data_IF_516471379536
#
_entry.id   IF_516471379536
#
_cell.length_a   1.000
_cell.length_b   1.000
_cell.length_c   1.000
_cell.angle_alpha   90.00
_cell.angle_beta   90.00
_cell.angle_gamma   90.00
#
_symmetry.space_group_name_H-M   'P 1'
#
loop_
_entity.id
_entity.type
_entity.pdbx_description
1 polymer ?
#
# COMPACT_ATOMS: atom_id res chain seq x y z
N UNK A 1 -40.74 25.49 -22.96
CA UNK A 1 -39.50 24.50 -22.75
C UNK A 1 -39.64 23.32 -22.06
N UNK A 2 -39.79 22.23 -22.77
CA UNK A 2 -39.97 20.76 -22.20
C UNK A 2 -39.58 20.05 -23.24
N UNK A 3 -39.03 20.12 -24.24
CA UNK A 3 -38.39 19.46 -25.00
C UNK A 3 -36.86 19.44 -24.63
N UNK A 4 -36.34 21.01 -24.23
CA UNK A 4 -35.51 20.98 -23.70
C UNK A 4 -34.50 20.15 -22.55
N UNK A 5 -35.75 20.15 -21.47
CA UNK A 5 -35.15 19.10 -20.26
C UNK A 5 -35.75 18.30 -20.92
N UNK A 6 -36.08 17.57 -21.71
CA UNK A 6 -36.11 15.97 -22.26
C UNK A 6 -34.68 16.10 -23.01
N UNK A 7 -34.25 16.31 -23.47
CA UNK A 7 -32.90 16.14 -23.88
C UNK A 7 -31.72 16.33 -23.16
N UNK A 8 -31.93 17.62 -22.14
CA UNK A 8 -31.21 17.23 -20.71
C UNK A 8 -31.19 16.19 -19.94
N UNK A 9 -32.49 16.33 -19.64
CA UNK A 9 -32.29 14.69 -18.88
C UNK A 9 -31.80 13.19 -19.93
N UNK A 10 -32.19 13.43 -20.80
CA UNK A 10 -31.32 11.85 -22.05
C UNK A 10 -30.07 11.87 -21.90
N UNK A 11 -29.36 13.29 -22.18
CA UNK A 11 -27.96 13.32 -22.19
C UNK A 11 -27.39 13.47 -20.52
N UNK A 12 -27.94 13.50 -19.59
CA UNK A 12 -27.20 13.36 -18.54
C UNK A 12 -27.41 11.76 -18.04
N UNK A 13 -28.62 10.90 -18.35
CA UNK A 13 -28.57 9.40 -18.28
C UNK A 13 -27.73 8.85 -18.96
N UNK A 14 -27.60 9.09 -20.32
CA UNK A 14 -26.42 8.49 -21.19
C UNK A 14 -24.47 8.93 -20.44
N UNK A 15 -24.56 10.03 -20.10
CA UNK A 15 -23.55 10.36 -19.33
C UNK A 15 -23.18 9.41 -18.20
N UNK A 16 -24.45 8.81 -17.30
CA UNK A 16 -24.02 8.57 -15.98
C UNK A 16 -23.88 6.79 -16.64
N UNK A 17 -24.96 6.34 -17.54
CA UNK A 17 -24.58 4.96 -18.31
C UNK A 17 -23.15 4.76 -18.52
N UNK A 18 -22.69 6.19 -19.19
CA UNK A 18 -21.09 5.48 -19.65
C UNK A 18 -19.98 5.98 -18.51
N UNK A 19 -20.50 6.48 -17.51
CA UNK A 19 -19.50 6.49 -16.17
C UNK A 19 -19.78 5.30 -15.50
N UNK A 20 -20.60 4.77 -15.27
CA UNK A 20 -20.93 3.59 -14.69
C UNK A 20 -20.34 1.77 -15.67
N UNK A 21 -20.08 2.02 -16.80
CA UNK A 21 -19.53 1.09 -17.39
C UNK A 21 -17.87 1.09 -17.49
N UNK A 22 -17.45 2.73 -16.96
CA UNK A 22 -16.14 2.70 -17.09
C UNK A 22 -15.85 2.33 -15.60
N UNK A 23 -16.24 2.86 -14.60
CA UNK A 23 -16.39 2.22 -13.27
C UNK A 23 -15.97 0.82 -13.35
N UNK A 24 -17.11 0.26 -13.57
CA UNK A 24 -17.47 -1.45 -13.76
C UNK A 24 -16.33 -1.91 -14.63
N UNK A 25 -15.61 -1.05 -15.44
CA UNK A 25 -14.44 -2.00 -16.26
C UNK A 25 -13.02 -1.77 -15.71
N UNK A 26 -12.94 -0.68 -14.95
CA UNK A 26 -11.69 -0.21 -13.87
C UNK A 26 -11.67 -1.31 -12.99
N UNK A 27 -13.07 -1.60 -12.13
CA UNK A 27 -13.28 -1.96 -11.23
C UNK A 27 -12.89 -3.99 -11.21
N UNK A 28 -13.76 -4.53 -12.75
CA UNK A 28 -13.43 -5.32 -13.20
C UNK A 28 -11.88 -6.11 -13.84
N UNK A 29 -11.03 -4.46 -13.79
CA UNK A 29 -9.68 -5.16 -14.91
C UNK A 29 -8.74 -5.06 -13.42
N UNK A 30 -8.69 -4.51 -12.18
CA UNK A 30 -8.56 -4.07 -11.11
C UNK A 30 -8.17 -5.65 -10.21
N UNK A 31 -9.88 -6.13 -10.25
CA UNK A 31 -9.94 -7.48 -9.49
C UNK A 31 -9.54 -8.66 -10.48
N UNK A 32 -8.89 -8.52 -11.70
CA UNK A 32 -8.69 -9.26 -12.04
C UNK A 32 -6.69 -9.53 -12.53
N UNK A 33 -6.49 -8.05 -12.15
CA UNK A 33 -4.80 -7.97 -12.33
C UNK A 33 -4.20 -8.20 -10.72
N UNK A 34 -5.27 -8.23 -9.23
CA UNK A 34 -4.99 -8.43 -8.19
C UNK A 34 -4.56 -10.10 -8.34
N UNK A 35 -5.95 -10.87 -8.92
CA UNK A 35 -5.93 -12.07 -8.91
C UNK A 35 -5.04 -12.94 -9.70
N UNK A 36 -4.79 -12.19 -11.20
CA UNK A 36 -3.44 -12.43 -11.98
C UNK A 36 -2.49 -12.60 -11.26
N UNK A 37 -1.57 -11.62 -10.61
CA UNK A 37 -0.71 -10.95 -9.23
C UNK A 37 -0.60 -12.61 -8.70
N UNK A 38 -1.78 -12.50 -7.94
CA UNK A 38 -1.66 -13.99 -6.37
C UNK A 38 -1.34 -15.13 -6.71
N UNK A 39 -1.90 -15.44 -8.36
CA UNK A 39 -1.85 -16.69 -9.27
C UNK A 39 -0.34 -16.90 -9.52
N UNK A 40 0.44 -15.82 -9.98
CA UNK A 40 1.80 -15.52 -10.37
C UNK A 40 2.54 -15.94 -8.88
N UNK A 41 2.31 -14.85 -7.86
CA UNK A 41 3.05 -14.79 -6.80
C UNK A 41 2.72 -16.43 -5.98
N UNK A 42 1.71 -17.17 -5.73
CA UNK A 42 1.45 -18.34 -5.69
C UNK A 42 2.43 -19.84 -6.29
N UNK A 43 2.58 -19.65 -8.19
CA UNK A 43 3.45 -20.19 -8.66
C UNK A 43 4.79 -20.08 -8.44
N UNK A 44 5.65 -18.61 -7.94
CA UNK A 44 6.38 -18.65 -7.46
C UNK A 44 6.33 -18.95 -6.06
N UNK A 45 5.95 -19.31 -5.14
CA UNK A 45 5.84 -19.72 -4.11
C UNK A 45 6.05 -21.30 -4.15
N UNK A 46 5.39 -21.82 -5.03
CA UNK A 46 5.41 -23.71 -5.47
C UNK A 46 6.54 -23.88 -5.99
N UNK A 47 7.26 -22.93 -7.25
CA UNK A 47 8.53 -23.10 -7.51
C UNK A 47 9.93 -22.99 -6.55
N UNK A 48 9.67 -22.30 -5.68
CA UNK A 48 10.80 -22.43 -4.70
C UNK A 48 10.79 -23.24 -3.44
N UNK A 49 9.50 -23.76 -3.24
CA UNK A 49 9.20 -25.33 -2.37
C UNK A 49 9.49 -26.13 -3.19
N UNK A 50 9.70 -26.41 -4.61
CA UNK A 50 10.04 -27.80 -5.36
C UNK A 50 11.82 -27.56 -4.85
N UNK A 51 12.39 -26.04 -5.22
CA UNK A 51 13.85 -26.03 -5.03
C UNK A 51 14.18 -26.34 -3.57
N UNK A 52 13.24 -26.84 -3.20
CA UNK A 52 13.97 -27.34 -1.66
C UNK A 52 14.37 -28.94 -1.24
N UNK A 53 14.26 -29.07 -2.38
CA UNK A 53 14.38 -31.02 -2.47
C UNK A 53 15.68 -31.03 -3.03
N UNK A 54 16.15 -32.10 -1.69
CA UNK A 54 18.02 -32.13 -1.57
C UNK A 54 18.39 -32.78 -2.67
N UNK A 55 17.80 -33.13 -4.10
CA UNK A 55 18.02 -33.99 -4.88
C UNK A 55 18.41 -33.53 -6.57
N UNK A 56 17.57 -31.80 -6.58
CA UNK A 56 17.89 -31.41 -7.48
C UNK A 56 19.03 -31.14 -8.20
N UNK A 57 19.36 -31.70 -9.52
CA UNK A 57 20.14 -31.26 -9.95
C UNK A 57 20.92 -29.48 -10.16
N UNK A 58 21.62 -29.44 -10.15
CA UNK A 58 21.98 -27.95 -10.66
C UNK A 58 21.74 -27.02 -11.30
N UNK A 59 21.36 -27.76 -12.60
CA UNK A 59 20.82 -27.19 -13.74
C UNK A 59 18.76 -26.99 -13.69
N UNK A 60 18.44 -27.96 -12.35
CA UNK A 60 16.99 -27.55 -12.83
C UNK A 60 17.03 -25.99 -11.58
N UNK A 61 17.80 -26.14 -10.56
CA UNK A 61 17.96 -25.13 -9.47
C UNK A 61 17.78 -23.38 -10.44
N UNK A 62 19.08 -23.39 -11.18
CA UNK A 62 19.04 -22.18 -12.13
C UNK A 62 18.34 -22.02 -12.76
N UNK A 63 17.29 -22.82 -13.60
CA UNK A 63 16.01 -22.62 -14.46
C UNK A 63 14.99 -22.59 -13.16
N UNK A 64 14.66 -22.95 -12.33
CA UNK A 64 14.05 -22.51 -11.22
C UNK A 64 14.04 -20.36 -11.25
N UNK A 65 15.35 -20.77 -10.67
CA UNK A 65 15.86 -19.01 -10.03
C UNK A 65 15.35 -18.10 -11.31
N UNK A 66 15.91 -18.28 -12.55
CA UNK A 66 15.51 -17.93 -14.11
C UNK A 66 13.96 -17.57 -13.94
N UNK A 67 13.13 -18.52 -13.81
CA UNK A 67 11.40 -18.28 -13.73
C UNK A 67 10.93 -18.00 -13.01
N UNK A 68 11.69 -17.55 -11.71
CA UNK A 68 11.00 -16.82 -10.28
C UNK A 68 11.54 -15.60 -10.91
N UNK A 69 12.35 -15.22 -11.28
CA UNK A 69 13.23 -13.51 -11.73
C UNK A 69 12.39 -13.08 -12.91
N UNK A 70 11.96 -14.32 -14.11
CA UNK A 70 10.95 -13.64 -15.25
C UNK A 70 9.39 -13.63 -14.41
N UNK A 71 9.13 -14.13 -13.28
CA UNK A 71 7.62 -14.49 -12.39
C UNK A 71 7.57 -12.19 -11.74
N UNK A 72 8.47 -12.20 -11.54
CA UNK A 72 9.03 -11.21 -10.91
C UNK A 72 9.02 -10.10 -11.52
N UNK A 73 9.70 -9.78 -12.60
CA UNK A 73 10.07 -9.26 -13.96
C UNK A 73 8.17 -8.89 -14.75
N UNK A 74 7.40 -10.12 -14.40
CA UNK A 74 6.20 -9.60 -15.17
C UNK A 74 5.41 -9.15 -14.35
N UNK A 75 4.91 -9.16 -13.16
CA UNK A 75 4.57 -8.62 -12.01
C UNK A 75 4.66 -7.34 -12.03
N UNK A 76 6.20 -6.92 -11.94
CA UNK A 76 6.83 -5.36 -12.00
C UNK A 76 5.93 -4.53 -13.02
N UNK A 77 5.78 -5.33 -14.50
CA UNK A 77 5.34 -4.74 -15.82
C UNK A 77 3.77 -4.54 -15.65
N UNK A 78 3.28 -5.78 -15.19
CA UNK A 78 1.74 -5.33 -14.98
C UNK A 78 1.54 -4.23 -14.28
N UNK A 79 2.42 -4.19 -12.64
CA UNK A 79 2.40 -3.16 -11.98
C UNK A 79 1.96 -1.49 -12.85
N UNK A 80 3.42 -1.72 -13.41
CA UNK A 80 4.07 -0.43 -14.18
C UNK A 80 2.82 0.41 -15.44
N UNK A 81 2.27 -0.73 -16.06
CA UNK A 81 1.02 -0.89 -17.06
C UNK A 81 0.00 -0.39 -16.69
N UNK A 82 -0.41 -0.89 -15.19
CA UNK A 82 -1.80 0.09 -14.62
C UNK A 82 -1.32 0.89 -13.78
N UNK A 83 -0.22 1.17 -13.56
CA UNK A 83 0.10 2.96 -12.78
C UNK A 83 -0.11 3.41 -14.05
N UNK A 84 0.52 3.32 -15.66
CA UNK A 84 0.60 4.51 -16.32
C UNK A 84 -0.54 4.77 -16.73
N UNK A 85 -1.68 3.48 -17.25
CA UNK A 85 -2.95 3.83 -17.27
C UNK A 85 -3.65 4.06 -16.19
N UNK A 86 -3.65 4.34 -15.02
CA UNK A 86 -3.98 4.88 -14.22
C UNK A 86 -4.00 6.63 -13.95
N UNK A 87 -3.10 6.77 -14.43
CA UNK A 87 -2.28 8.40 -15.26
C UNK A 87 -2.56 8.80 -16.13
N UNK A 88 -3.03 8.03 -17.25
CA UNK A 88 -3.43 8.45 -18.54
C UNK A 88 -4.93 8.97 -18.72
N UNK A 89 -6.01 8.28 -17.66
CA UNK A 89 -7.14 8.90 -17.86
C UNK A 89 -6.89 10.01 -16.77
N UNK A 90 -7.22 11.32 -17.27
CA UNK A 90 -6.87 12.51 -16.24
C UNK A 90 -8.30 12.73 -15.67
N UNK A 91 -8.76 11.99 -14.71
CA UNK A 91 -10.20 12.38 -13.51
C UNK A 91 -9.53 11.78 -12.42
N UNK A 92 -9.67 12.49 -11.55
CA UNK A 92 -9.65 12.55 -9.82
C UNK A 92 -8.32 12.60 -9.04
N UNK A 93 -7.76 13.79 -8.54
CA UNK A 93 -6.49 13.42 -7.95
C UNK A 93 -6.81 12.61 -6.73
N UNK A 94 -5.36 11.69 -6.58
CA UNK A 94 -4.67 11.50 -5.07
C UNK A 94 -5.74 10.77 -4.24
N UNK A 95 -6.07 9.48 -4.96
CA UNK A 95 -6.88 8.43 -3.93
C UNK A 95 -5.73 7.83 -3.09
N UNK A 96 -6.08 7.86 -1.37
CA UNK A 96 -5.45 7.39 -0.50
C UNK A 96 -4.19 6.32 -0.53
N UNK A 97 -4.54 5.32 -0.90
CA UNK A 97 -4.09 4.22 -1.56
C UNK A 97 -3.07 4.48 -2.44
N UNK A 98 -3.22 5.04 -3.69
CA UNK A 98 -2.40 5.20 -4.41
C UNK A 98 -1.03 6.00 -3.99
N UNK A 99 -1.23 7.35 -3.01
CA UNK A 99 -0.48 7.83 -2.23
C UNK A 99 0.48 7.18 -1.53
N UNK A 100 -0.11 6.30 -1.09
CA UNK A 100 0.68 4.78 0.17
C UNK A 100 1.69 4.05 -0.61
N UNK A 101 0.83 4.10 -1.61
CA UNK A 101 1.84 2.88 -2.86
C UNK A 101 2.85 2.97 -2.82
N UNK A 102 2.95 5.12 -3.34
CA UNK A 102 4.15 6.21 -3.92
C UNK A 102 5.35 5.88 -2.44
N UNK A 103 4.41 6.06 -1.94
CA UNK A 103 5.86 5.96 -0.40
C UNK A 103 6.62 4.67 -0.43
N UNK A 104 5.65 3.52 -0.32
CA UNK A 104 6.57 2.00 -0.36
C UNK A 104 7.21 1.94 -1.35
N UNK A 105 6.50 2.22 -2.20
CA UNK A 105 7.97 2.00 -3.57
C UNK A 105 8.73 2.47 -3.73
N UNK A 106 8.96 3.93 -2.96
CA UNK A 106 10.18 4.66 -2.58
C UNK A 106 11.30 4.28 -1.64
N UNK A 107 10.36 3.98 -0.29
CA UNK A 107 10.99 3.32 0.39
C UNK A 107 11.62 2.03 0.68
N UNK A 108 10.72 0.86 -0.59
CA UNK A 108 11.50 -0.29 -1.16
C UNK A 108 12.63 -0.12 -1.62
N UNK A 109 12.88 0.69 -2.28
CA UNK A 109 14.08 1.14 -3.48
C UNK A 109 15.36 1.21 -2.22
N UNK A 110 14.98 1.89 -1.61
CA UNK A 110 16.40 1.79 0.04
C UNK A 110 16.11 1.15 0.83
N UNK A 111 15.36 -0.08 0.69
CA UNK A 111 15.64 -1.41 1.92
C UNK A 111 15.86 -2.35 1.52
N UNK A 112 15.87 -2.59 -0.10
CA UNK A 112 16.11 -3.76 -1.15
C UNK A 112 15.33 -4.82 -0.99
N UNK A 113 13.66 -4.57 -0.69
CA UNK A 113 12.21 -5.19 -0.36
C UNK A 113 11.65 -4.66 -0.43
N UNK A 114 10.24 -4.65 -0.95
CA UNK A 114 9.03 -4.27 -0.59
C UNK A 114 7.79 -4.00 0.34
N UNK A 115 8.05 -3.42 1.21
CA UNK A 115 6.72 -3.36 2.42
C UNK A 115 5.88 -3.83 2.19
N UNK A 116 5.22 -4.81 2.83
CA UNK A 116 3.61 -5.75 2.61
C UNK A 116 2.25 -4.28 2.65
N UNK A 117 1.81 -4.02 2.20
CA UNK A 117 0.75 -3.69 2.39
C UNK A 117 -1.08 -4.33 2.40
N UNK A 118 -2.18 -4.05 3.46
CA UNK A 118 -2.79 -4.36 4.00
C UNK A 118 -3.22 -3.17 3.92
N UNK A 119 -4.87 -3.38 3.16
CA UNK A 119 -5.75 -2.23 3.48
C UNK A 119 -6.90 -3.01 3.90
N UNK A 120 -8.04 -2.27 4.97
CA UNK A 120 -9.47 -2.65 5.45
C UNK A 120 -10.10 -1.42 5.32
N UNK A 121 -11.32 -1.73 4.70
CA UNK A 121 -12.54 -0.69 4.52
C UNK A 121 -12.24 0.71 3.27
N UNK A 122 -13.40 0.99 3.08
CA UNK A 122 -13.48 2.26 1.91
C UNK A 122 -12.32 3.26 2.60
N UNK A 123 -10.87 3.42 2.45
CA UNK A 123 -10.27 4.47 2.05
C UNK A 123 -10.28 5.32 1.83
N UNK A 124 -10.36 4.83 0.52
CA UNK A 124 -10.25 6.02 -0.34
C UNK A 124 -11.72 7.18 -0.56
N UNK A 125 -12.49 7.03 -0.31
CA UNK A 125 -14.30 7.42 -0.20
C UNK A 125 -14.23 8.14 1.23
N UNK A 126 -13.99 7.04 1.86
CA UNK A 126 -14.19 8.11 3.41
C UNK A 126 -13.40 9.02 4.12
N UNK A 127 -11.80 8.70 4.22
CA UNK A 127 -11.28 9.53 4.51
C UNK A 127 -10.49 10.60 3.87
N UNK A 128 -10.84 12.05 4.77
CA UNK A 128 -11.15 13.53 4.04
C UNK A 128 -9.32 13.43 3.57
N UNK A 129 -8.80 14.58 2.99
CA UNK A 129 -7.60 14.68 2.25
C UNK A 129 -6.98 15.35 3.05
N UNK A 130 -7.18 16.01 4.10
CA UNK A 130 -6.53 16.32 5.30
C UNK A 130 -5.91 15.31 6.20
N UNK A 131 -6.76 14.28 6.23
CA UNK A 131 -6.63 13.49 7.40
C UNK A 131 -5.35 12.33 6.35
N UNK A 132 -5.57 12.31 4.88
CA UNK A 132 -4.62 11.83 4.06
C UNK A 132 -3.86 12.31 4.06
N UNK A 133 -3.07 13.45 4.25
CA UNK A 133 -1.91 14.72 4.02
C UNK A 133 -1.27 13.99 5.19
N UNK A 134 -1.89 14.03 6.16
CA UNK A 134 -1.01 13.45 7.79
C UNK A 134 -0.68 12.59 7.90
N UNK A 135 -1.71 11.32 7.54
CA UNK A 135 -1.40 10.07 6.92
C UNK A 135 -0.08 9.61 6.16
N UNK A 136 -0.06 10.01 5.52
CA UNK A 136 1.22 9.85 4.33
C UNK A 136 2.18 10.55 4.19
N UNK A 137 2.38 12.08 5.23
CA UNK A 137 3.31 12.24 6.02
C UNK A 137 3.56 11.20 7.24
N UNK A 138 2.75 10.79 8.36
CA UNK A 138 3.15 10.10 9.13
C UNK A 138 4.03 8.63 8.27
N UNK A 139 3.16 8.08 7.73
CA UNK A 139 3.79 6.82 6.71
C UNK A 139 5.44 6.99 6.09
N UNK A 140 5.46 8.16 5.56
CA UNK A 140 6.54 8.60 5.24
C UNK A 140 7.74 8.49 6.12
N UNK A 141 7.43 9.39 7.06
CA UNK A 141 8.36 9.44 8.79
C UNK A 141 8.80 8.17 9.07
N UNK A 142 7.28 7.18 9.33
CA UNK A 142 8.03 6.08 9.95
C UNK A 142 8.68 5.21 8.39
N UNK A 143 8.69 5.17 7.34
CA UNK A 143 9.21 4.29 6.23
C UNK A 143 10.59 4.98 6.62
N UNK A 144 10.83 6.28 6.28
CA UNK A 144 12.16 6.68 6.70
C UNK A 144 12.98 6.56 8.02
N UNK A 145 11.92 6.08 9.09
CA UNK A 145 13.50 6.09 10.53
C UNK A 145 13.35 4.14 10.13
N UNK A 146 12.52 3.48 9.40
CA UNK A 146 13.04 2.01 8.87
C UNK A 146 14.12 2.08 8.13
N UNK A 147 14.00 2.69 7.17
CA UNK A 147 15.20 2.66 6.18
C UNK A 147 16.43 3.47 7.46
N UNK A 148 16.69 4.38 8.35
CA UNK A 148 17.94 4.63 8.98
C UNK A 148 18.22 3.98 9.64
N UNK A 149 17.38 3.23 10.50
CA UNK A 149 17.69 2.29 11.78
C UNK A 149 17.34 1.28 11.68
N UNK A 150 16.18 0.64 11.79
CA UNK A 150 15.84 -0.92 11.79
C UNK A 150 16.70 -1.71 11.69
N UNK A 151 17.10 -1.79 10.50
CA UNK A 151 17.99 -3.59 9.58
C UNK A 151 17.33 -4.34 9.39
N UNK A 152 15.74 -4.18 9.22
CA UNK A 152 14.56 -4.81 9.32
C UNK A 152 14.62 -5.57 7.82
N UNK A 153 14.23 -7.11 8.04
CA UNK A 153 14.33 -7.61 6.58
C UNK A 153 12.62 -7.83 6.47
N UNK A 154 11.66 -7.15 7.04
CA UNK A 154 10.27 -6.50 6.82
C UNK A 154 9.93 -5.75 7.02
N UNK A 155 8.73 -5.06 6.57
CA UNK A 155 8.33 -4.38 7.05
C UNK A 155 6.66 -4.40 6.33
N UNK A 156 5.40 -4.46 7.22
CA UNK A 156 4.54 -4.43 7.45
C UNK A 156 3.17 -3.45 7.33
N UNK A 157 2.10 -2.68 6.58
CA UNK A 157 1.50 -1.21 6.72
C UNK A 157 0.30 -2.16 6.83
N UNK A 158 -0.37 -2.17 7.37
CA UNK A 158 -1.46 -2.08 7.93
C UNK A 158 -2.51 -0.75 7.89
N UNK A 159 -3.22 -0.23 6.97
CA UNK A 159 -4.40 0.67 6.83
C UNK A 159 -5.90 0.22 7.29
N UNK A 160 -6.19 0.71 7.96
CA UNK A 160 -8.08 0.13 8.32
C UNK A 160 -8.39 1.52 8.77
N UNK A 161 -10.19 1.19 8.82
CA UNK A 161 -11.06 1.58 8.98
C UNK A 161 -11.31 1.68 10.43
N UNK A 162 -11.70 1.91 11.38
CA UNK A 162 -12.40 1.44 12.85
C UNK A 162 -13.36 2.34 13.63
N UNK A 163 -14.42 1.98 13.46
CA UNK A 163 -15.47 2.78 13.76
C UNK A 163 -15.35 4.24 12.28
N UNK A 164 -15.10 5.21 13.59
CA UNK A 164 -14.94 6.67 12.91
C UNK A 164 -13.61 6.93 12.77
N UNK A 165 -12.73 6.10 13.17
CA UNK A 165 -11.15 6.56 12.76
C UNK A 165 -10.40 5.79 11.93
N UNK A 166 -9.58 6.60 11.04
CA UNK A 166 -8.51 6.12 10.40
C UNK A 166 -7.25 5.38 11.01
N UNK A 167 -6.74 3.81 10.96
CA UNK A 167 -5.76 3.50 11.33
C UNK A 167 -4.84 2.96 10.59
N UNK A 168 -3.33 3.59 10.92
CA UNK A 168 -2.14 3.18 10.01
C UNK A 168 -1.50 2.52 11.10
N UNK A 169 -1.08 1.23 10.95
CA UNK A 169 0.00 0.47 11.48
C UNK A 169 1.33 0.32 10.75
N UNK A 170 2.29 0.86 11.10
CA UNK A 170 3.53 0.18 10.63
C UNK A 170 4.61 -0.51 11.48
N UNK A 171 4.98 -1.93 11.09
CA UNK A 171 5.54 -3.15 11.92
C UNK A 171 6.73 -3.68 11.35
N UNK A 172 7.94 -3.09 12.09
CA UNK A 172 8.91 -4.08 11.04
C UNK A 172 9.64 -5.01 12.15
N UNK A 173 10.59 -5.62 11.57
CA UNK A 173 11.03 -6.94 12.68
C UNK A 173 12.63 -6.46 12.74
N UNK A 174 12.97 -5.39 12.88
CA UNK A 174 14.47 -4.57 12.93
C UNK A 174 14.72 -5.02 14.43
N UNK A 175 15.99 -4.10 14.81
CA UNK A 175 16.69 -3.61 16.19
C UNK A 175 15.83 -2.97 16.94
N UNK A 176 14.60 -2.51 16.68
CA UNK A 176 13.85 -1.52 17.41
C UNK A 176 14.33 -0.33 17.90
N UNK A 177 13.36 0.50 18.66
CA UNK A 177 14.10 2.05 19.19
C UNK A 177 14.83 1.70 20.30
N UNK A 178 15.87 2.49 19.99
CA UNK A 178 16.92 2.64 20.95
C UNK A 178 16.88 3.77 22.04
N UNK A 179 16.44 3.32 23.39
CA UNK A 179 16.56 4.41 24.48
C UNK A 179 17.45 5.34 24.41
N UNK A 180 16.70 6.22 23.97
CA UNK A 180 17.80 8.34 24.24
C UNK A 180 18.31 8.45 22.85
N UNK A 181 18.04 7.61 21.69
CA UNK A 181 18.07 8.50 19.86
C UNK A 181 17.66 9.73 20.15
N UNK A 182 17.64 10.38 19.07
CA UNK A 182 16.43 11.81 18.94
C UNK A 182 15.10 11.32 18.28
N UNK A 183 15.06 11.67 19.71
CA UNK A 183 13.05 11.59 18.76
C UNK A 183 12.01 12.34 18.43
N UNK A 184 13.04 13.34 17.45
CA UNK A 184 12.55 14.12 16.82
C UNK A 184 11.03 13.12 15.89
N UNK A 185 11.60 12.50 14.56
CA UNK A 185 11.16 12.02 14.08
C UNK A 185 10.00 10.83 14.66
N UNK A 186 9.84 10.27 15.74
CA UNK A 186 8.36 9.80 16.48
C UNK A 186 7.87 10.77 16.77
N UNK A 187 8.18 12.09 17.14
CA UNK A 187 7.51 13.14 17.77
C UNK A 187 6.67 13.69 16.74
N UNK A 188 7.49 13.67 15.47
CA UNK A 188 6.67 14.68 14.13
C UNK A 188 5.62 13.57 14.34
N UNK A 189 5.57 12.04 14.28
CA UNK A 189 4.68 11.32 13.95
C UNK A 189 3.27 11.83 14.96
N UNK A 190 3.73 11.82 15.86
CA UNK A 190 2.74 11.94 17.03
C UNK A 190 1.71 13.17 16.85
N UNK A 191 2.87 14.04 16.39
CA UNK A 191 2.36 15.82 16.58
C UNK A 191 1.41 15.83 14.98
N UNK A 192 1.86 14.97 14.36
CA UNK A 192 0.73 14.93 12.94
C UNK A 192 -1.02 14.43 13.58
N UNK A 193 -0.91 13.13 14.30
CA UNK A 193 -2.34 12.67 14.85
C UNK A 193 -2.81 14.09 15.68
N UNK A 194 -2.05 14.37 16.74
CA UNK A 194 -2.55 15.66 17.68
C UNK A 194 -2.80 16.41 16.68
N UNK A 195 -2.72 16.70 15.87
CA UNK A 195 -3.48 17.88 15.13
C UNK A 195 -4.52 17.36 14.57
N UNK A 196 -4.95 16.06 14.33
CA UNK A 196 -6.24 16.00 13.95
C UNK A 196 -6.92 15.30 14.94
N UNK A 197 -6.79 15.97 16.32
CA UNK A 197 -7.09 15.05 17.50
C UNK A 197 -7.09 13.12 18.01
N UNK A 198 -6.24 13.02 17.09
CA UNK A 198 -5.82 11.26 16.84
C UNK A 198 -4.45 11.50 18.06
N UNK A 199 -4.13 10.28 18.26
CA UNK A 199 -3.17 9.36 18.54
C UNK A 199 -1.66 8.72 18.11
N UNK A 200 -0.35 8.67 18.55
CA UNK A 200 0.00 7.86 17.89
C UNK A 200 0.94 7.07 19.16
N UNK A 201 0.87 5.59 19.00
CA UNK A 201 2.09 4.80 20.31
C UNK A 201 2.76 4.24 19.14
N UNK A 202 4.09 4.42 19.84
CA UNK A 202 5.12 3.19 19.28
C UNK A 202 5.54 2.18 20.60
N UNK A 203 5.86 1.02 20.56
CA UNK A 203 6.33 -0.02 21.04
C UNK A 203 7.08 -0.84 20.06
N UNK A 204 8.20 -1.75 20.93
CA UNK A 204 8.65 -2.66 20.56
C UNK A 204 7.63 -4.27 20.49
N UNK A 205 7.68 -4.63 19.14
CA UNK A 205 6.87 -5.60 18.73
C UNK A 205 7.48 -7.16 19.77
N UNK A 206 8.57 -7.46 20.29
CA UNK A 206 9.19 -8.26 21.16
C UNK A 206 9.92 -8.12 22.56
N UNK A 207 9.23 -8.99 23.53
CA UNK A 207 9.74 -8.51 24.89
C UNK A 207 11.22 -7.74 25.25
N UNK A 208 12.21 -8.39 23.99
CA UNK A 208 13.63 -7.83 24.18
C UNK A 208 13.70 -6.59 23.19
N UNK A 209 12.58 -5.97 23.00
CA UNK A 209 12.69 -4.71 22.57
C UNK A 209 12.70 -5.03 21.50
N UNK A 210 13.14 -6.01 20.41
CA UNK A 210 13.08 -5.75 18.75
C UNK A 210 12.04 -5.81 18.61
N UNK A 211 12.06 -5.13 17.07
CA UNK A 211 10.87 -5.19 16.46
C UNK A 211 10.08 -4.05 16.38
N UNK A 212 9.55 -2.77 15.54
CA UNK A 212 8.87 -1.63 16.42
C UNK A 212 7.57 -1.68 15.66
N UNK A 213 6.66 -1.05 16.22
CA UNK A 213 5.37 -1.21 15.82
C UNK A 213 4.86 0.57 15.82
N UNK A 214 4.60 1.28 14.63
CA UNK A 214 4.22 2.33 14.97
C UNK A 214 2.81 2.17 14.55
N UNK A 215 1.37 2.76 15.68
CA UNK A 215 0.15 2.61 15.67
C UNK A 215 -0.03 4.46 15.52
N UNK A 216 -0.89 4.78 14.14
CA UNK A 216 -1.36 6.42 14.01
C UNK A 216 -2.92 6.20 14.25
N UNK A 217 -3.00 7.37 14.53
CA UNK A 217 -4.91 7.14 14.16
C UNK A 217 -5.71 8.37 14.38
N UNK A 218 -6.25 8.65 13.47
CA UNK A 218 -7.09 9.90 13.85
C UNK A 218 -8.38 9.73 13.04
N UNK A 219 -9.39 10.82 13.47
CA UNK A 219 -11.00 10.69 13.19
C UNK A 219 -11.33 11.01 11.76
N UNK A 220 -12.18 10.81 11.03
CA UNK A 220 -12.22 11.18 9.76
C UNK A 220 -13.15 11.82 9.36
N UNK A 221 -14.08 12.24 10.45
CA UNK A 221 -15.54 13.68 11.14
C UNK A 221 -14.48 14.38 11.35
#
# INVERSE_FOLDING_TARGET
GQTALALMLSGAQSEQERLAVYVDRDRIARDLHDLVIQRLFATGLGLQAVRRHPEAPDEVSERLDTAIDELDATVREIRQTIFALNTAEGDVVSRLRARVLREIAVAGTNLGFEPHLRTEGPVDSVVPDAVADQLVAALREALSNVVRHAHASSVNIHLQLTGDDVVLTVTDDGVGVFPGGRRSGTENIAQRAAALGGSCTIEPVRADGSGTKVTWRASIL
#
